data_IF_917977287907
#
_entry.id   IF_917977287907
#
_cell.length_a   1.000
_cell.length_b   1.000
_cell.length_c   1.000
_cell.angle_alpha   90.00
_cell.angle_beta   90.00
_cell.angle_gamma   90.00
#
_symmetry.space_group_name_H-M   'P 1'
#
loop_
_entity.id
_entity.type
_entity.pdbx_description
1 polymer ?
#
# COMPACT_ATOMS: atom_id res chain seq x y z
N UNK A 1 22.01 -16.41 19.14
CA UNK A 1 21.11 -16.23 18.18
C UNK A 1 20.77 -14.87 18.18
N UNK A 2 20.51 -14.27 17.18
CA UNK A 2 20.57 -12.92 16.96
C UNK A 2 19.27 -12.59 16.48
N UNK A 3 18.19 -12.32 17.73
CA UNK A 3 17.19 -11.37 17.02
C UNK A 3 16.85 -10.51 15.50
N UNK A 4 15.84 -10.67 15.90
CA UNK A 4 15.66 -10.37 13.65
C UNK A 4 14.34 -9.55 13.80
N UNK A 5 14.39 -8.18 13.97
CA UNK A 5 13.66 -7.08 13.97
C UNK A 5 12.92 -6.96 12.26
N UNK A 6 11.34 -7.47 11.81
CA UNK A 6 11.59 -7.17 10.59
C UNK A 6 10.41 -5.86 10.20
N UNK A 7 10.82 -4.98 8.94
CA UNK A 7 9.85 -3.74 9.13
C UNK A 7 8.29 -3.82 9.24
N UNK A 8 8.07 -2.68 9.69
CA UNK A 8 6.26 -2.29 9.86
C UNK A 8 6.05 -2.07 8.16
N UNK A 9 6.09 -3.26 6.99
CA UNK A 9 5.61 -3.27 5.73
C UNK A 9 4.69 -1.73 5.71
N UNK A 10 3.11 -1.87 6.60
CA UNK A 10 2.39 -0.98 6.58
C UNK A 10 2.72 0.46 6.60
N UNK A 11 3.71 0.94 7.50
CA UNK A 11 4.09 2.03 7.17
C UNK A 11 4.91 2.66 6.43
N UNK A 12 6.32 1.40 6.04
CA UNK A 12 7.31 1.44 5.10
C UNK A 12 5.68 1.77 3.31
N UNK A 13 5.19 1.26 2.98
CA UNK A 13 4.06 1.46 2.26
C UNK A 13 3.45 2.95 2.07
N UNK A 14 3.27 3.34 3.10
CA UNK A 14 2.19 4.99 3.11
C UNK A 14 3.40 5.73 2.70
N UNK A 15 4.50 5.37 3.23
CA UNK A 15 5.43 6.74 3.21
C UNK A 15 6.10 6.43 1.93
N UNK A 16 6.17 5.05 1.73
CA UNK A 16 7.00 5.04 -0.11
C UNK A 16 5.57 5.98 -1.28
N UNK A 17 4.87 5.57 -1.31
CA UNK A 17 3.32 5.74 -1.72
C UNK A 17 2.63 7.43 -1.70
N UNK A 18 2.75 7.60 -0.44
CA UNK A 18 2.59 8.92 -0.86
C UNK A 18 3.77 9.72 -1.10
N UNK A 19 5.37 9.85 -1.03
CA UNK A 19 6.01 10.65 -1.78
C UNK A 19 5.83 10.19 -3.43
N UNK A 20 5.49 8.69 -3.74
CA UNK A 20 5.56 8.59 -5.41
C UNK A 20 4.42 9.39 -6.10
N UNK A 21 3.24 9.52 -5.34
CA UNK A 21 2.07 10.21 -5.53
C UNK A 21 2.72 11.72 -5.67
N UNK A 22 3.14 12.16 -4.97
CA UNK A 22 3.21 13.49 -5.09
C UNK A 22 4.40 14.35 -6.08
N UNK A 23 5.28 13.37 -6.56
CA UNK A 23 5.73 12.99 -7.84
C UNK A 23 5.66 13.00 -8.98
N UNK A 24 3.90 12.54 -9.33
CA UNK A 24 3.17 12.18 -10.30
C UNK A 24 2.31 13.29 -10.65
N UNK A 25 2.21 13.54 -12.07
CA UNK A 25 1.37 15.01 -12.68
C UNK A 25 0.35 14.13 -13.32
N UNK A 26 -0.24 12.99 -13.12
CA UNK A 26 -2.03 12.62 -13.41
C UNK A 26 -2.92 13.32 -12.28
N UNK A 27 -3.49 14.18 -12.68
CA UNK A 27 -4.36 14.41 -12.12
C UNK A 27 -5.16 13.88 -10.84
N UNK A 28 -5.47 12.54 -11.90
CA UNK A 28 -5.86 11.26 -10.17
C UNK A 28 -4.86 11.39 -9.55
N UNK A 29 -3.49 11.50 -9.58
CA UNK A 29 -2.74 11.59 -8.45
C UNK A 29 -2.57 11.99 -7.11
N UNK A 30 -3.07 13.29 -7.29
CA UNK A 30 -3.00 14.57 -6.53
C UNK A 30 -4.01 14.29 -5.36
N UNK A 31 -3.52 14.56 -4.34
CA UNK A 31 -4.65 15.00 -2.93
C UNK A 31 -5.21 13.53 -2.54
N UNK A 32 -4.29 12.39 -3.03
CA UNK A 32 -4.51 10.93 -2.10
C UNK A 32 -4.06 10.93 -0.45
N UNK A 33 -5.49 10.29 -0.14
CA UNK A 33 -4.96 10.10 1.04
C UNK A 33 -4.32 8.35 1.09
N UNK A 34 -3.58 7.99 1.93
CA UNK A 34 -2.61 6.73 2.30
C UNK A 34 -2.72 6.73 3.84
N UNK A 35 -3.41 5.15 4.01
CA UNK A 35 -3.72 4.86 5.36
C UNK A 35 -3.03 3.21 5.43
N UNK A 36 -3.38 2.91 6.19
CA UNK A 36 -3.44 1.73 6.84
C UNK A 36 -5.03 0.97 7.20
N UNK A 37 -6.15 2.15 7.26
CA UNK A 37 -7.15 1.48 7.69
C UNK A 37 -8.62 2.00 7.09
N UNK A 38 -9.57 1.87 6.73
CA UNK A 38 -10.75 2.68 5.79
C UNK A 38 -10.87 4.14 7.15
N UNK A 39 -11.17 5.30 6.75
CA UNK A 39 -11.97 6.41 7.84
C UNK A 39 -12.84 6.08 8.05
N UNK A 40 -13.33 5.96 9.58
CA UNK A 40 -14.68 5.90 10.48
C UNK A 40 -15.81 6.64 9.74
N UNK A 41 -15.80 7.80 8.99
CA UNK A 41 -16.33 9.01 8.35
C UNK A 41 -17.22 9.65 10.13
N UNK A 42 -16.52 9.43 10.88
CA UNK A 42 -16.64 10.70 11.79
C UNK A 42 -15.94 12.35 11.58
N UNK A 43 -16.67 12.50 12.45
CA UNK A 43 -15.79 14.34 12.32
C UNK A 43 -14.67 14.64 12.34
N UNK A 44 -13.86 13.80 13.08
CA UNK A 44 -12.36 13.78 13.66
C UNK A 44 -11.64 12.85 12.49
N UNK A 45 -12.47 11.95 11.64
CA UNK A 45 -11.94 10.47 10.57
C UNK A 45 -12.75 10.89 9.27
N UNK A 46 -13.00 12.19 8.68
CA UNK A 46 -13.43 11.72 7.18
C UNK A 46 -13.08 11.29 5.93
N UNK A 47 -13.89 10.74 5.43
CA UNK A 47 -13.65 10.33 3.57
C UNK A 47 -13.15 11.87 3.39
N UNK A 48 -11.50 11.39 2.44
CA UNK A 48 -11.14 12.35 1.81
C UNK A 48 -12.03 13.18 1.14
N UNK A 49 -11.82 14.62 0.88
CA UNK A 49 -12.65 15.59 0.20
C UNK A 49 -12.67 15.14 -1.72
N UNK A 50 -11.31 14.94 -1.84
CA UNK A 50 -11.06 14.49 -3.03
C UNK A 50 -11.46 13.20 -3.72
N UNK A 51 -12.27 12.50 -2.38
CA UNK A 51 -13.01 10.52 -2.82
C UNK A 51 -11.41 9.51 -3.05
N UNK A 52 -10.24 10.78 -3.11
CA UNK A 52 -8.95 9.60 -3.43
C UNK A 52 -8.55 8.90 -2.71
N UNK A 53 -8.47 7.96 -1.89
CA UNK A 53 -7.79 6.56 -0.89
C UNK A 53 -6.93 5.57 -1.48
N UNK A 54 -6.35 5.19 -0.54
CA UNK A 54 -5.84 4.31 -0.67
C UNK A 54 -4.78 3.26 0.27
N UNK A 55 -5.74 2.21 0.60
CA UNK A 55 -5.36 1.66 2.16
C UNK A 55 -4.63 0.19 1.88
N UNK A 56 -3.66 -0.30 2.58
CA UNK A 56 -3.16 -1.10 2.65
C UNK A 56 -3.00 -1.71 3.85
N UNK A 57 -3.34 -2.61 3.85
CA UNK A 57 -3.16 -3.89 4.86
C UNK A 57 -1.95 -5.14 4.21
N UNK A 58 -1.38 -5.20 5.55
CA UNK A 58 -0.34 -6.55 5.86
C UNK A 58 -0.83 -7.88 6.61
N UNK A 59 -0.81 -9.19 4.84
CA UNK A 59 -1.06 -9.96 5.32
C UNK A 59 -0.74 -10.83 6.09
N UNK A 60 0.75 -10.18 6.60
CA UNK A 60 1.55 -11.22 6.60
C UNK A 60 2.57 -12.27 5.89
N UNK A 61 3.15 -13.19 6.06
CA UNK A 61 4.17 -14.32 5.20
C UNK A 61 4.91 -14.58 5.88
N UNK A 62 5.55 -16.04 5.45
CA UNK A 62 6.43 -16.77 6.10
C UNK A 62 8.19 -16.04 6.24
N UNK A 63 8.63 -16.24 7.40
CA UNK A 63 10.32 -15.64 6.79
C UNK A 63 11.33 -17.15 6.67
N UNK A 64 11.49 -16.61 5.92
CA UNK A 64 12.22 -17.33 4.87
C UNK A 64 13.85 -17.84 5.32
N UNK A 65 14.26 -16.81 6.13
CA UNK A 65 15.83 -16.78 6.52
C UNK A 65 15.98 -15.96 7.54
N UNK A 66 16.94 -15.75 8.28
CA UNK A 66 17.16 -14.56 9.66
C UNK A 66 16.83 -13.69 9.03
N UNK A 67 17.00 -12.83 8.12
CA UNK A 67 17.28 -11.59 8.00
C UNK A 67 16.19 -11.29 7.08
N UNK A 68 15.35 -12.39 5.80
CA UNK A 68 14.08 -11.87 4.99
C UNK A 68 12.98 -12.54 5.51
N UNK A 69 12.28 -11.43 5.38
CA UNK A 69 10.53 -12.21 5.25
C UNK A 69 10.05 -12.10 3.72
N UNK A 70 9.13 -12.67 3.78
CA UNK A 70 7.77 -12.38 2.25
C UNK A 70 6.80 -11.89 3.05
N UNK A 71 6.38 -10.46 2.83
CA UNK A 71 5.62 -10.35 3.33
C UNK A 71 4.35 -9.91 2.23
N UNK A 72 3.10 -10.17 2.39
CA UNK A 72 1.81 -9.91 1.24
C UNK A 72 1.05 -9.23 1.59
N UNK A 73 0.74 -8.03 1.18
CA UNK A 73 -0.02 -6.82 1.03
C UNK A 73 -1.46 -6.95 0.14
N UNK A 74 -2.44 -6.55 0.51
CA UNK A 74 -3.70 -6.31 0.13
C UNK A 74 -3.68 -4.64 -0.21
N UNK A 75 -4.04 -4.24 -1.32
CA UNK A 75 -4.12 -2.41 -1.59
C UNK A 75 -5.20 -2.52 -2.13
N UNK A 76 -6.44 -1.65 -1.45
CA UNK A 76 -7.56 -1.26 -1.61
C UNK A 76 -8.00 0.44 -2.40
N UNK A 77 -7.99 0.61 -3.36
CA UNK A 77 -8.21 2.18 -4.09
C UNK A 77 -9.47 2.63 -4.15
N UNK A 78 -9.99 3.83 -4.12
CA UNK A 78 -10.73 4.49 -4.12
C UNK A 78 -10.97 5.68 -5.02
N UNK A 79 -11.63 6.16 -5.97
CA UNK A 79 -11.75 7.54 -6.42
C UNK A 79 -13.27 7.63 -6.64
N UNK A 80 -13.35 9.04 -7.40
CA UNK A 80 -14.25 9.66 -7.48
C UNK A 80 -15.69 8.59 -8.39
N UNK A 81 -14.83 7.78 -9.50
CA UNK A 81 -15.37 7.72 -10.17
C UNK A 81 -14.61 6.11 -10.58
N UNK A 82 -15.40 5.01 -11.08
CA UNK A 82 -15.06 3.67 -11.43
C UNK A 82 -13.61 3.96 -12.81
N UNK A 83 -13.78 5.19 -13.69
CA UNK A 83 -12.66 5.25 -14.48
C UNK A 83 -11.43 5.91 -13.97
N UNK A 84 -11.55 6.73 -13.33
CA UNK A 84 -10.38 7.69 -11.92
C UNK A 84 -10.18 6.14 -10.83
N UNK A 85 -10.72 5.84 -10.47
CA UNK A 85 -10.45 4.41 -9.99
C UNK A 85 -9.27 3.63 -10.77
N UNK A 86 -10.02 2.67 -11.72
CA UNK A 86 -8.80 2.05 -12.51
C UNK A 86 -7.36 2.79 -12.44
N UNK A 87 -7.74 3.75 -13.23
CA UNK A 87 -6.74 4.78 -13.57
C UNK A 87 -5.33 4.79 -12.22
N UNK A 88 -5.96 5.07 -10.68
CA UNK A 88 -5.28 5.33 -9.69
C UNK A 88 -5.07 3.96 -9.09
N UNK A 89 -5.44 2.61 -9.49
CA UNK A 89 -5.37 1.29 -9.04
C UNK A 89 -3.86 0.92 -9.79
N UNK A 90 -4.09 1.20 -11.25
CA UNK A 90 -2.80 0.75 -12.09
C UNK A 90 -1.82 1.56 -11.68
N UNK A 91 -2.21 2.90 -11.68
CA UNK A 91 -0.50 3.75 -10.98
C UNK A 91 -0.24 3.17 -10.21
N UNK A 92 -0.86 2.69 -8.67
CA UNK A 92 -0.46 1.95 -7.14
C UNK A 92 -0.24 1.29 -7.49
N UNK A 93 -0.37 0.33 -8.32
CA UNK A 93 0.41 -0.93 -8.57
C UNK A 93 1.46 -0.79 -9.72
N UNK A 94 1.81 0.63 -10.48
CA UNK A 94 3.41 0.18 -11.14
C UNK A 94 4.02 0.75 -10.42
N UNK A 95 3.86 1.88 -9.14
CA UNK A 95 4.45 2.63 -8.32
C UNK A 95 4.91 1.26 -7.23
N UNK A 96 4.47 0.39 -6.85
CA UNK A 96 4.21 -0.80 -6.34
C UNK A 96 5.61 -2.14 -6.77
N UNK A 97 5.54 -1.84 -8.37
CA UNK A 97 6.53 -2.62 -9.08
C UNK A 97 7.88 -1.81 -8.79
N UNK A 98 7.86 -0.47 -8.60
CA UNK A 98 8.68 0.09 -8.74
C UNK A 98 9.78 0.67 -7.24
N UNK A 99 9.13 0.15 -6.44
CA UNK A 99 9.66 0.03 -5.21
C UNK A 99 10.70 -0.62 -4.52
N UNK A 100 11.75 0.18 -4.28
CA UNK A 100 12.77 -0.73 -3.86
C UNK A 100 13.36 0.57 -2.71
N UNK A 101 13.88 -0.12 -1.68
CA UNK A 101 14.24 0.58 -0.66
C UNK A 101 15.10 -0.52 0.08
N UNK A 102 16.05 0.03 1.17
CA UNK A 102 16.72 -0.94 1.78
C UNK A 102 16.48 -1.59 2.72
N UNK A 103 14.87 -1.85 2.63
CA UNK A 103 13.78 -2.80 3.33
C UNK A 103 13.44 -3.76 2.43
N UNK A 104 13.08 -2.68 1.70
CA UNK A 104 12.12 -3.85 0.30
C UNK A 104 12.71 -4.00 -1.06
N UNK A 105 13.21 -5.20 -0.83
CA UNK A 105 14.18 -5.54 -2.00
C UNK A 105 13.29 -6.12 -3.31
N UNK A 106 12.50 -6.57 -3.48
CA UNK A 106 11.82 -7.20 -4.42
C UNK A 106 10.51 -6.90 -4.31
N UNK A 107 9.35 -6.58 -5.36
CA UNK A 107 8.00 -6.61 -5.37
C UNK A 107 7.66 -7.28 -6.20
N UNK A 108 6.53 -7.91 -6.10
CA UNK A 108 5.52 -8.83 -7.40
C UNK A 108 3.86 -8.29 -6.97
N UNK A 109 3.64 -7.07 -7.68
CA UNK A 109 1.90 -6.88 -7.61
C UNK A 109 0.89 -7.48 -8.48
N UNK A 110 0.07 -7.78 -8.54
CA UNK A 110 -0.83 -8.19 -9.32
C UNK A 110 -1.72 -7.64 -10.06
N UNK A 111 -2.43 -7.79 -10.95
CA UNK A 111 -3.21 -6.48 -11.68
C UNK A 111 -3.90 -6.46 -10.96
N UNK A 112 -4.66 -5.28 -11.23
CA UNK A 112 -5.94 -4.61 -10.07
C UNK A 112 -6.84 -5.02 -10.63
N UNK A 113 -7.88 -5.07 -9.90
CA UNK A 113 -9.48 -5.47 -10.47
C UNK A 113 -10.65 -4.59 -9.99
N UNK A 114 -11.45 -4.57 -10.17
CA UNK A 114 -12.83 -3.63 -9.65
C UNK A 114 -13.26 -4.66 -8.67
N UNK A 115 -13.79 -4.28 -7.21
CA UNK A 115 -14.63 -4.58 -6.66
C UNK A 115 -15.80 -3.94 -6.64
N UNK A 116 -17.06 -4.51 -6.02
CA UNK A 116 -18.04 -4.00 -5.50
C UNK A 116 -18.24 -3.68 -3.87
N UNK A 117 -18.68 -2.97 -3.45
CA UNK A 117 -18.53 -2.56 -2.06
C UNK A 117 -20.32 -2.12 -2.10
N UNK A 118 -20.79 -2.28 -0.48
CA UNK A 118 -21.83 -2.37 -0.12
C UNK A 118 -22.42 -0.58 0.10
N UNK A 119 -21.04 0.30 0.22
CA UNK A 119 -20.83 2.07 0.23
C UNK A 119 -21.22 1.89 -1.29
N UNK A 120 -21.07 1.63 -2.38
CA UNK A 120 -21.23 1.60 -3.63
C UNK A 120 -20.33 2.54 -4.48
N UNK A 121 -19.08 3.00 -3.53
CA UNK A 121 -18.10 3.79 -3.81
C UNK A 121 -17.32 2.99 -4.68
N UNK A 122 -17.06 3.37 -6.58
CA UNK A 122 -16.50 2.82 -7.36
C UNK A 122 -14.66 2.04 -6.29
N UNK A 123 -14.43 0.83 -6.45
CA UNK A 123 -13.59 0.53 -5.70
C UNK A 123 -12.23 -0.25 -6.99
N UNK A 124 -10.96 -0.26 -6.52
CA UNK A 124 -10.19 -1.53 -6.96
C UNK A 124 -9.35 -2.10 -5.88
N UNK A 125 -9.12 -3.24 -6.18
CA UNK A 125 -8.02 -4.13 -5.04
C UNK A 125 -6.80 -4.71 -6.18
N UNK A 126 -5.99 -4.63 -6.09
CA UNK A 126 -4.52 -5.84 -5.90
C UNK A 126 -3.97 -6.07 -4.90
N UNK A 127 -3.07 -7.42 -4.92
CA UNK A 127 -2.15 -7.59 -3.89
C UNK A 127 -0.78 -7.48 -4.20
N UNK A 128 0.00 -7.47 -3.47
CA UNK A 128 1.67 -7.52 -3.92
C UNK A 128 2.45 -8.56 -3.33
N UNK A 129 2.95 -9.29 -3.41
CA UNK A 129 4.14 -9.96 -2.67
C UNK A 129 5.16 -9.15 -2.53
N UNK A 130 6.04 -9.04 -1.20
CA UNK A 130 7.17 -8.32 -1.04
C UNK A 130 8.10 -9.21 -0.31
N UNK A 131 9.72 -9.10 -0.79
CA UNK A 131 10.43 -9.55 -0.01
C UNK A 131 11.40 -8.67 0.49
N UNK A 132 11.43 -8.69 1.68
CA UNK A 132 11.60 -7.45 3.37
C UNK A 132 12.55 -7.96 3.58
N UNK A 133 13.67 -7.37 4.43
CA UNK A 133 14.59 -7.35 4.94
C UNK A 133 14.92 -6.43 6.55
N UNK A 134 14.80 -7.44 7.12
CA UNK A 134 14.95 -7.54 8.74
C UNK A 134 16.06 -6.47 9.06
N UNK A 135 16.09 -6.35 10.27
CA UNK A 135 17.67 -5.83 11.15
C UNK A 135 17.78 -7.26 12.39
N UNK A 136 19.13 -6.78 12.50
CA UNK A 136 19.64 -7.40 13.26
C UNK A 136 18.91 -6.56 14.77
N UNK A 137 18.75 -6.89 16.32
CA UNK A 137 18.56 -6.22 17.14
C UNK A 137 19.65 -6.09 18.10
N UNK A 138 19.93 -5.04 18.69
CA UNK A 138 21.27 -4.76 19.25
C UNK A 138 21.09 -5.46 20.42
N UNK A 139 22.52 -6.69 20.66
CA UNK A 139 22.61 -7.32 21.87
C UNK A 139 22.66 -6.35 23.06
N UNK A 140 21.79 -6.72 24.16
CA UNK A 140 21.79 -6.05 25.72
C UNK A 140 23.30 -6.13 26.43
#
# INVERSE_FOLDING_TARGET
MVAILHADVEAEFIGHMASALLARPEAYADSVMVRNRVPTETTSDPWPASKRLIVVRDDGGPTTQDVRATARIGVRVWAATEAETSDLALLAAALVRGWRSPVVRRTEPTRPYSVTEESRRPAAYFTAELTIRGRALPTA
#
